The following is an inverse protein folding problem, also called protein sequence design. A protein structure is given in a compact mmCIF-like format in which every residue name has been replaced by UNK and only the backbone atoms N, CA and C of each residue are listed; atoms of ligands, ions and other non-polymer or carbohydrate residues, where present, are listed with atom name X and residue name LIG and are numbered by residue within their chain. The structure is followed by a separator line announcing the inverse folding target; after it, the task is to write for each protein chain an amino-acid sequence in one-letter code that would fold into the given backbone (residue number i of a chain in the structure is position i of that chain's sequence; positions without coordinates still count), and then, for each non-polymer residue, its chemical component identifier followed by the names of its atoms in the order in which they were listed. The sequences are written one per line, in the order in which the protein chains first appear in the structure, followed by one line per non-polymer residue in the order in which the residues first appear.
data_IF_013225211011
#
_entry.id   IF_013225211011
#
_cell.length_a   1.000
_cell.length_b   1.000
_cell.length_c   1.000
_cell.angle_alpha   90.00
_cell.angle_beta   90.00
_cell.angle_gamma   90.00
#
_symmetry.space_group_name_H-M   'P 1'
#
loop_
_entity.id
_entity.type
_entity.pdbx_description
1 polymer ?
#
# COMPACT_ATOMS: atom_id res chain seq x y z
N UNK A 1 -6.60 9.72 -47.77
CA UNK A 1 -5.40 9.82 -46.26
C UNK A 1 -6.74 9.28 -45.28
N UNK A 2 -7.61 10.80 -45.26
CA UNK A 2 -8.83 10.90 -44.51
C UNK A 2 -9.38 9.19 -44.23
N UNK A 3 -9.70 8.12 -45.49
CA UNK A 3 -9.92 6.97 -44.88
C UNK A 3 -9.13 6.04 -44.25
N UNK A 4 -7.92 6.38 -44.18
CA UNK A 4 -6.46 5.56 -43.27
C UNK A 4 -7.07 6.09 -41.93
N UNK A 5 -7.32 7.55 -41.31
CA UNK A 5 -7.09 8.10 -40.36
C UNK A 5 -8.60 7.46 -39.24
N UNK A 6 -9.62 7.10 -40.27
CA UNK A 6 -11.28 6.67 -40.03
C UNK A 6 -11.08 5.20 -38.98
N UNK A 7 -10.15 4.21 -40.21
CA UNK A 7 -9.92 2.86 -40.04
C UNK A 7 -8.39 2.77 -38.82
N UNK A 8 -7.82 3.80 -38.84
CA UNK A 8 -7.03 3.58 -37.45
C UNK A 8 -7.55 4.49 -35.97
N UNK A 9 -8.59 5.11 -36.14
CA UNK A 9 -9.56 5.69 -35.61
C UNK A 9 -10.99 4.47 -34.72
N UNK A 10 -11.29 3.79 -35.27
CA UNK A 10 -11.87 2.55 -35.54
C UNK A 10 -10.84 1.52 -34.75
N UNK A 11 -9.96 0.98 -35.18
CA UNK A 11 -9.13 -0.04 -34.45
C UNK A 11 -8.84 0.36 -33.00
N UNK A 12 -8.49 1.92 -32.88
CA UNK A 12 -7.95 2.52 -31.00
C UNK A 12 -9.12 2.39 -30.40
N UNK A 13 -10.65 2.76 -30.48
CA UNK A 13 -11.51 2.58 -30.17
C UNK A 13 -12.37 1.59 -29.47
N UNK A 14 -12.10 -0.10 -30.99
CA UNK A 14 -12.08 -1.54 -31.08
C UNK A 14 -11.57 -1.57 -29.56
N UNK A 15 -10.25 -1.65 -29.60
CA UNK A 15 -9.36 -2.10 -28.76
C UNK A 15 -9.36 -1.36 -27.37
N UNK A 16 -9.77 -0.47 -26.63
CA UNK A 16 -10.15 0.50 -25.49
C UNK A 16 -11.66 -0.52 -25.22
N UNK A 17 -12.56 -1.01 -26.34
CA UNK A 17 -13.98 -1.03 -25.48
C UNK A 17 -13.19 -3.00 -25.15
N UNK A 18 -12.70 -3.35 -26.20
CA UNK A 18 -12.10 -4.59 -25.91
C UNK A 18 -11.21 -5.32 -24.98
N UNK A 19 -10.71 -3.83 -24.32
CA UNK A 19 -9.74 -3.64 -23.19
C UNK A 19 -10.55 -3.53 -21.75
N UNK A 20 -11.81 -2.97 -22.41
CA UNK A 20 -12.25 -2.86 -20.85
C UNK A 20 -13.80 -4.00 -20.87
N UNK A 21 -14.21 -4.39 -22.09
CA UNK A 21 -14.52 -5.77 -21.94
C UNK A 21 -14.43 -7.20 -21.25
N UNK A 22 -12.58 -7.34 -22.08
CA UNK A 22 -12.11 -8.25 -21.66
C UNK A 22 -10.72 -8.18 -21.03
N UNK A 23 -10.52 -7.31 -20.88
CA UNK A 23 -9.73 -6.85 -19.88
C UNK A 23 -9.68 -6.91 -18.04
N UNK A 24 -10.79 -7.25 -17.94
CA UNK A 24 -11.09 -7.94 -16.81
C UNK A 24 -10.82 -9.41 -16.66
N UNK A 25 -9.59 -9.55 -16.99
CA UNK A 25 -8.49 -11.02 -16.69
C UNK A 25 -8.04 -11.02 -15.61
N UNK A 26 -8.21 -12.11 -14.47
CA UNK A 26 -8.12 -12.26 -13.71
C UNK A 26 -6.24 -12.06 -13.32
N UNK A 27 -6.34 -10.68 -12.85
CA UNK A 27 -5.33 -10.97 -12.04
C UNK A 27 -5.67 -10.65 -10.46
N UNK A 28 -5.90 -11.72 -9.98
CA UNK A 28 -6.04 -11.73 -8.57
C UNK A 28 -4.47 -12.26 -7.98
N UNK A 29 -4.10 -10.69 -7.60
CA UNK A 29 -3.16 -10.58 -6.69
C UNK A 29 -3.39 -10.44 -5.15
N UNK A 30 -4.11 -11.64 -4.62
CA UNK A 30 -4.31 -11.99 -3.26
C UNK A 30 -3.02 -11.61 -2.58
N UNK A 31 -2.47 -10.94 -2.63
CA UNK A 31 -1.40 -10.82 -2.17
C UNK A 31 -1.35 -8.88 -1.13
N UNK A 32 -2.30 -9.03 -0.32
CA UNK A 32 -2.85 -7.76 0.46
C UNK A 32 -3.60 -7.98 1.74
N UNK A 33 -3.27 -9.56 2.21
CA UNK A 33 -3.45 -9.88 3.63
C UNK A 33 -2.79 -9.17 4.14
N UNK A 34 -2.00 -7.35 4.16
CA UNK A 34 -2.17 -6.70 5.10
C UNK A 34 -2.81 -6.73 6.06
N UNK A 35 -2.70 -6.76 7.28
CA UNK A 35 -3.36 -6.75 8.60
C UNK A 35 -3.79 -5.67 8.68
N UNK A 36 -4.16 -4.83 8.18
CA UNK A 36 -5.00 -3.55 8.01
C UNK A 36 -6.06 -3.93 8.86
N UNK A 37 -6.33 -2.91 10.26
CA UNK A 37 -7.23 -3.12 10.73
C UNK A 37 -8.26 -2.81 9.99
N UNK A 38 -9.23 -2.97 10.05
CA UNK A 38 -10.54 -3.42 9.11
C UNK A 38 -11.85 -2.16 9.44
N UNK A 39 -12.48 -1.38 8.99
CA UNK A 39 -12.85 -0.43 9.25
C UNK A 39 -14.36 -0.47 9.85
N UNK A 40 -14.48 -0.56 11.40
CA UNK A 40 -15.23 -1.03 12.49
C UNK A 40 -16.50 -0.36 12.09
N UNK A 41 -17.87 -0.99 11.63
CA UNK A 41 -19.22 -0.15 11.54
C UNK A 41 -19.63 -0.27 13.25
N UNK A 42 -19.67 1.11 13.42
CA UNK A 42 -20.92 1.16 14.74
C UNK A 42 -22.25 0.27 14.86
N UNK A 43 -22.61 -0.23 14.01
CA UNK A 43 -24.05 -1.03 14.07
C UNK A 43 -23.51 -2.28 14.27
N UNK A 44 -22.54 -3.09 13.93
CA UNK A 44 -21.74 -4.12 13.92
C UNK A 44 -21.25 -4.43 15.38
N UNK A 45 -20.98 -3.15 15.73
CA UNK A 45 -21.02 -3.48 17.48
C UNK A 45 -22.08 -3.57 18.76
N UNK A 46 -22.95 -2.37 18.06
CA UNK A 46 -24.13 -2.55 18.46
C UNK A 46 -25.28 -3.94 18.67
N UNK A 47 -24.99 -4.88 17.37
CA UNK A 47 -25.69 -5.94 17.51
C UNK A 47 -24.63 -6.79 18.41
N UNK A 48 -23.87 -6.89 18.47
CA UNK A 48 -22.59 -7.92 19.13
C UNK A 48 -23.21 -7.64 20.78
N UNK A 49 -22.84 -6.25 21.12
CA UNK A 49 -23.15 -5.08 22.48
C UNK A 49 -24.81 -6.04 23.05
N UNK A 50 -25.77 -6.58 21.95
CA UNK A 50 -27.23 -6.53 22.32
C UNK A 50 -27.04 -8.07 22.71
N UNK A 51 -26.19 -8.81 22.07
CA UNK A 51 -25.91 -10.62 22.27
C UNK A 51 -25.10 -10.70 23.57
N UNK A 52 -24.15 -10.20 23.47
CA UNK A 52 -23.42 -10.29 24.48
C UNK A 52 -23.11 -8.82 25.66
N UNK A 53 -23.42 -9.11 26.51
CA UNK A 53 -23.76 -7.44 27.39
C UNK A 53 -22.57 -7.49 28.19
N UNK A 54 -22.43 -8.87 28.75
CA UNK A 54 -20.74 -8.78 29.67
C UNK A 54 -19.43 -8.53 29.00
N UNK A 55 -19.02 -8.49 27.45
CA UNK A 55 -18.25 -7.51 27.03
C UNK A 55 -18.29 -6.13 26.76
N UNK A 56 -17.31 -5.68 26.89
CA UNK A 56 -16.70 -4.31 27.09
C UNK A 56 -17.33 -3.98 25.29
N UNK A 57 -17.75 -2.72 24.65
CA UNK A 57 -17.57 -2.13 23.22
C UNK A 57 -16.38 -2.20 23.00
N UNK A 58 -15.37 -1.59 23.65
CA UNK A 58 -14.11 -1.38 23.48
C UNK A 58 -13.26 -2.76 23.01
N UNK A 59 -13.74 -3.43 23.61
CA UNK A 59 -13.05 -5.11 23.26
C UNK A 59 -13.79 -5.90 21.64
N UNK A 60 -15.10 -5.32 22.03
CA UNK A 60 -15.91 -6.14 20.48
C UNK A 60 -15.17 -5.33 19.27
N UNK A 61 -15.09 -3.42 19.35
CA UNK A 61 -14.49 -2.78 18.26
C UNK A 61 -12.70 -3.47 17.93
N UNK A 62 -12.05 -3.87 19.29
CA UNK A 62 -10.28 -4.05 18.74
C UNK A 62 -10.67 -5.69 17.89
N UNK A 63 -11.52 -6.07 18.23
CA UNK A 63 -11.84 -7.90 18.28
C UNK A 63 -12.61 -7.57 16.12
N UNK A 64 -13.51 -6.89 16.08
CA UNK A 64 -13.85 -6.78 14.51
C UNK A 64 -13.12 -5.70 13.82
N UNK A 65 -12.15 -5.26 14.51
CA UNK A 65 -10.80 -4.69 13.85
C UNK A 65 -9.80 -5.71 13.04
N UNK A 66 -9.78 -6.63 13.98
CA UNK A 66 -9.20 -8.10 13.96
C UNK A 66 -9.79 -8.90 12.53
N UNK A 67 -11.01 -9.40 12.81
CA UNK A 67 -11.60 -10.35 12.17
C UNK A 67 -12.24 -9.23 11.18
N UNK A 68 -13.03 -8.59 11.00
CA UNK A 68 -13.69 -7.95 10.05
C UNK A 68 -15.16 -8.61 9.78
N UNK A 69 -15.67 -9.06 10.61
CA UNK A 69 -16.81 -10.15 10.49
C UNK A 69 -17.70 -10.44 12.22
N UNK A 70 -18.18 -9.81 11.75
CA UNK A 70 -19.87 -10.09 13.36
C UNK A 70 -19.69 -11.62 13.63
N UNK A 71 -19.81 -12.46 12.50
CA UNK A 71 -19.63 -13.56 12.77
C UNK A 71 -18.79 -14.66 13.39
N UNK A 72 -17.00 -14.33 13.21
CA UNK A 72 -16.32 -14.47 13.38
C UNK A 72 -16.01 -14.20 14.92
N UNK A 73 -16.58 -12.96 14.88
CA UNK A 73 -16.02 -11.75 16.28
C UNK A 73 -17.15 -12.91 17.37
N UNK A 74 -18.48 -13.07 16.62
CA UNK A 74 -19.06 -14.16 17.72
C UNK A 74 -18.88 -15.18 18.09
N UNK A 75 -18.31 -16.07 17.09
CA UNK A 75 -17.62 -17.04 17.78
C UNK A 75 -16.60 -17.30 18.61
N UNK A 76 -15.19 -16.49 18.58
CA UNK A 76 -14.21 -16.28 18.71
C UNK A 76 -14.97 -15.21 20.92
N UNK A 77 -16.23 -15.16 20.76
CA UNK A 77 -16.90 -14.23 22.03
C UNK A 77 -17.11 -16.18 22.74
N UNK A 78 -17.55 -16.54 22.09
CA UNK A 78 -18.34 -18.53 22.71
C UNK A 78 -17.48 -18.45 23.30
N UNK A 79 -15.64 -18.56 22.39
CA UNK A 79 -14.58 -19.68 22.95
C UNK A 79 -13.90 -19.18 23.37
N UNK A 80 -13.87 -17.83 24.42
CA UNK A 80 -13.44 -17.34 25.39
C UNK A 80 -12.04 -16.54 24.83
N UNK A 81 -11.50 -16.31 23.47
CA UNK A 81 -10.47 -15.88 22.96
C UNK A 81 -10.28 -14.20 22.12
N UNK A 82 -11.47 -13.58 23.42
CA UNK A 82 -11.26 -12.17 23.28
C UNK A 82 -10.09 -11.91 23.95
N UNK A 83 -9.34 -11.03 23.46
CA UNK A 83 -8.63 -10.08 24.59
C UNK A 83 -8.87 -8.96 24.91
N UNK A 84 -9.85 -8.88 25.88
CA UNK A 84 -10.52 -7.95 26.57
C UNK A 84 -8.88 -6.86 26.82
N UNK A 85 -9.26 -6.20 26.54
CA UNK A 85 -8.57 -4.60 26.64
C UNK A 85 -8.13 -3.92 27.82
N UNK A 86 -7.16 -4.53 29.04
CA UNK A 86 -7.25 -3.85 30.34
C UNK A 86 -6.95 -2.53 29.65
N UNK A 87 -7.86 -1.42 30.10
CA UNK A 87 -7.51 0.01 30.35
C UNK A 87 -6.42 0.59 29.15
N UNK A 88 -7.13 2.01 29.31
CA UNK A 88 -6.27 3.24 28.32
C UNK A 88 -4.35 3.45 28.43
N UNK A 89 -3.57 2.37 28.08
CA UNK A 89 -2.53 3.17 27.86
C UNK A 89 -2.84 4.12 27.31
N UNK A 90 -2.36 5.58 27.57
CA UNK A 90 -2.71 6.47 26.76
C UNK A 90 -1.71 6.32 25.47
N UNK A 91 -2.74 6.53 24.50
CA UNK A 91 -1.88 6.30 23.11
C UNK A 91 -0.82 7.25 23.23
N UNK A 92 0.11 6.53 22.60
CA UNK A 92 1.36 7.54 22.76
C UNK A 92 0.96 8.62 21.58
N UNK A 93 1.14 9.81 21.86
CA UNK A 93 0.59 11.12 21.26
C UNK A 93 1.79 10.71 20.12
N UNK A 94 1.68 10.28 19.01
CA UNK A 94 3.05 10.18 17.94
C UNK A 94 3.00 11.50 17.80
N UNK A 95 3.58 12.39 18.40
CA UNK A 95 4.72 13.71 17.86
C UNK A 95 5.04 13.08 16.54
N UNK A 96 4.90 13.69 15.43
CA UNK A 96 5.11 13.42 14.14
C UNK A 96 7.08 13.75 13.95
N UNK A 97 7.59 13.41 14.39
CA UNK A 97 9.13 13.55 14.67
C UNK A 97 9.35 12.14 14.07
N UNK A 98 9.04 12.14 12.90
CA UNK A 98 9.71 11.50 11.76
C UNK A 98 10.96 10.84 11.71
N UNK A 99 11.24 10.03 12.55
CA UNK A 99 12.39 9.41 12.57
C UNK A 99 12.22 7.90 12.75
N UNK A 100 11.27 6.73 11.94
CA UNK A 100 11.22 5.60 11.79
C UNK A 100 12.27 5.08 11.98
N UNK A 101 12.92 4.09 13.36
CA UNK A 101 14.01 3.48 13.15
C UNK A 101 14.40 1.95 12.14
N UNK A 102 12.97 1.94 11.42
CA UNK A 102 13.00 0.99 10.50
C UNK A 102 13.64 1.60 8.99
N UNK A 103 14.14 2.55 9.03
CA UNK A 103 15.02 2.92 7.85
C UNK A 103 16.27 3.01 7.81
N UNK A 104 16.99 3.12 9.29
CA UNK A 104 18.37 2.88 9.67
C UNK A 104 19.39 1.76 8.96
N UNK A 105 18.59 0.61 8.70
CA UNK A 105 19.22 -0.96 8.92
C UNK A 105 19.12 -1.21 7.25
N UNK A 106 18.94 0.05 6.50
CA UNK A 106 18.83 -0.66 4.79
C UNK A 106 20.19 0.43 4.25
N UNK A 107 21.03 -0.44 3.09
CA UNK A 107 22.09 -0.32 2.73
C UNK A 107 21.90 1.53 1.84
N UNK A 108 20.73 2.31 1.75
CA UNK A 108 20.60 3.42 1.37
C UNK A 108 20.99 4.18 2.16
N UNK A 109 21.77 4.27 3.20
CA UNK A 109 22.69 4.75 4.14
C UNK A 109 23.77 5.35 3.43
N UNK A 110 24.66 4.07 3.62
CA UNK A 110 26.14 4.20 2.89
C UNK A 110 26.42 4.46 1.31
N UNK A 111 25.17 4.11 0.68
CA UNK A 111 25.07 4.25 -0.82
C UNK A 111 25.18 5.29 -1.27
N UNK A 112 26.41 5.63 -1.94
CA UNK A 112 26.41 7.12 -2.54
C UNK A 112 25.35 7.49 -3.75
N UNK A 113 24.62 8.36 -3.22
CA UNK A 113 23.56 8.72 -4.27
C UNK A 113 24.01 9.19 -5.68
N UNK A 114 25.76 9.77 -5.69
CA UNK A 114 26.10 10.68 -6.91
C UNK A 114 26.62 9.42 -8.06
N UNK A 115 26.47 8.19 -7.89
CA UNK A 115 27.42 7.33 -8.89
C UNK A 115 26.32 6.68 -9.61
N UNK A 116 26.67 6.63 -10.61
CA UNK A 116 25.61 5.89 -11.40
C UNK A 116 25.42 4.76 -11.88
N UNK A 117 24.41 4.26 -11.28
CA UNK A 117 23.72 2.91 -10.82
C UNK A 117 22.82 2.87 -12.30
N UNK A 118 23.50 1.32 -12.94
CA UNK A 118 22.94 0.64 -14.12
C UNK A 118 21.68 0.37 -13.75
N UNK A 119 20.74 0.31 -14.81
CA UNK A 119 19.15 -0.12 -14.78
C UNK A 119 18.88 -1.86 -14.37
N UNK A 120 18.40 -2.13 -13.19
CA UNK A 120 18.41 -3.33 -12.72
C UNK A 120 17.91 -4.00 -13.71
N UNK A 121 18.00 -5.34 -13.86
CA UNK A 121 17.22 -6.15 -14.69
C UNK A 121 15.84 -6.62 -14.12
N UNK A 122 14.76 -6.36 -14.95
CA UNK A 122 13.20 -7.01 -14.62
C UNK A 122 12.75 -8.54 -14.79
N UNK A 123 13.69 -9.22 -14.33
CA UNK A 123 13.89 -10.94 -14.36
C UNK A 123 13.79 -11.21 -12.22
N UNK A 124 12.76 -12.16 -12.16
CA UNK A 124 12.78 -12.24 -10.53
C UNK A 124 13.84 -13.61 -10.61
N UNK A 125 14.53 -13.54 -10.17
CA UNK A 125 15.28 -14.41 -9.14
C UNK A 125 15.20 -15.45 -8.65
N UNK A 126 15.16 -16.69 -8.89
CA UNK A 126 14.73 -18.08 -8.00
C UNK A 126 15.41 -17.99 -6.85
N UNK A 127 16.22 -17.47 -6.53
CA UNK A 127 16.74 -17.75 -4.71
C UNK A 127 16.07 -16.74 -3.96
N UNK A 128 16.06 -17.00 -2.71
CA UNK A 128 15.64 -15.82 -2.01
C UNK A 128 16.80 -14.18 -1.51
N UNK A 129 17.78 -14.97 -1.51
CA UNK A 129 19.03 -13.90 -1.25
C UNK A 129 19.11 -13.19 -2.33
N UNK A 130 18.99 -13.72 -3.97
CA UNK A 130 19.61 -12.65 -4.84
C UNK A 130 17.96 -11.63 -5.30
N UNK A 131 16.33 -12.10 -4.81
CA UNK A 131 15.72 -11.72 -4.80
C UNK A 131 15.94 -10.03 -3.84
N UNK A 132 16.21 -10.43 -2.63
CA UNK A 132 16.70 -9.10 -1.71
C UNK A 132 17.82 -8.04 -2.64
N UNK A 133 19.15 -8.76 -2.78
CA UNK A 133 19.30 -7.77 -3.65
C UNK A 133 19.46 -7.22 -4.69
N UNK A 134 18.68 -8.01 -5.00
CA UNK A 134 17.73 -7.24 -6.47
C UNK A 134 16.82 -6.32 -5.89
N UNK A 135 15.82 -6.58 -5.24
CA UNK A 135 15.25 -5.35 -4.64
C UNK A 135 15.87 -4.12 -4.12
N UNK A 136 16.96 -4.22 -3.64
CA UNK A 136 17.94 -3.23 -2.98
C UNK A 136 18.16 -2.56 -3.95
N UNK A 137 19.26 -3.14 -5.09
CA UNK A 137 19.05 -2.21 -6.34
C UNK A 137 18.25 -1.96 -6.87
N UNK A 138 17.22 -2.15 -7.32
CA UNK A 138 16.26 -1.34 -7.80
C UNK A 138 15.10 -0.03 -6.82
N UNK A 139 15.52 -0.15 -5.44
CA UNK A 139 15.16 0.35 -4.65
C UNK A 139 15.92 1.87 -4.65
N UNK A 140 17.56 1.26 -5.01
CA UNK A 140 18.22 2.11 -4.67
C UNK A 140 18.15 2.91 -6.15
N UNK A 141 18.04 2.48 -7.35
CA UNK A 141 18.04 2.83 -8.73
C UNK A 141 16.94 3.82 -8.64
N UNK A 142 15.81 3.52 -8.33
CA UNK A 142 15.00 4.14 -8.18
C UNK A 142 14.59 5.63 -7.65
N UNK A 143 15.34 5.43 -6.32
CA UNK A 143 15.99 6.61 -5.35
C UNK A 143 16.61 7.63 -6.15
N UNK A 144 17.92 7.28 -7.04
CA UNK A 144 18.38 7.99 -7.77
C UNK A 144 17.51 9.18 -8.63
N UNK A 145 16.44 8.07 -9.87
CA UNK A 145 15.98 8.38 -10.73
C UNK A 145 14.76 9.53 -9.90
N UNK A 146 14.20 9.55 -9.08
CA UNK A 146 13.23 9.91 -8.33
C UNK A 146 13.82 11.80 -8.12
N UNK A 147 15.42 11.16 -7.27
CA UNK A 147 16.15 12.29 -7.38
C UNK A 147 16.56 13.19 -8.45
N UNK A 148 16.72 13.29 -9.49
CA UNK A 148 17.34 13.46 -10.49
C UNK A 148 15.85 14.14 -11.34
N UNK A 149 15.05 14.03 -11.45
CA UNK A 149 13.83 14.76 -11.98
C UNK A 149 13.26 15.03 -10.89
N UNK A 150 13.37 15.00 -9.55
CA UNK A 150 12.84 16.16 -8.37
C UNK A 150 13.78 17.56 -8.49
N UNK A 151 15.34 17.30 -8.72
CA UNK A 151 16.29 18.65 -9.48
C UNK A 151 15.71 19.37 -11.01
N UNK A 152 15.18 18.34 -11.96
CA UNK A 152 14.86 19.03 -12.66
C UNK A 152 14.01 19.89 -12.92
N UNK A 153 12.91 19.33 -12.26
CA UNK A 153 11.58 20.07 -12.02
C UNK A 153 12.04 21.31 -11.29
N UNK A 154 12.72 21.04 -10.43
CA UNK A 154 13.38 22.51 -9.57
C UNK A 154 13.91 23.76 -10.61
N UNK A 155 14.87 23.15 -11.41
CA UNK A 155 15.46 24.03 -12.02
C UNK A 155 14.07 24.92 -13.13
N UNK A 156 13.49 23.63 -13.49
CA UNK A 156 12.19 23.67 -14.45
C UNK A 156 11.51 25.71 -13.63
N UNK A 157 10.88 24.89 -12.71
CA UNK A 157 10.42 26.34 -11.77
C UNK A 157 10.60 27.57 -11.98
N UNK A 158 11.77 27.45 -11.30
CA UNK A 158 12.65 28.57 -11.33
C UNK A 158 13.39 29.36 -12.57
N UNK A 159 13.30 28.62 -13.84
CA UNK A 159 13.59 29.34 -15.54
C UNK A 159 11.81 29.82 -15.27
N UNK A 160 11.03 29.36 -15.05
CA UNK A 160 9.74 29.83 -15.76
C UNK A 160 9.73 31.13 -14.51
N UNK A 161 9.77 31.06 -13.11
CA UNK A 161 9.67 32.13 -12.66
C UNK A 161 10.79 33.50 -12.83
N UNK A 162 11.80 32.99 -13.48
CA UNK A 162 12.91 34.27 -14.10
C UNK A 162 12.18 34.54 -15.15
N UNK A 163 11.24 33.91 -16.09
CA UNK A 163 11.14 34.91 -17.88
C UNK A 163 9.69 35.44 -17.32
N UNK A 164 8.93 35.58 -15.82
CA UNK A 164 7.93 35.90 -15.80
C UNK A 164 7.83 37.49 -14.98
#
# INVERSE_FOLDING_TARGET
MADAINIIIGLIIFFFIFKLLFGRSETGNDARNGRGRHLVNPDDVTTINSMFPQIPRSAIEADLARTGNVNTTCERILAGEIVIPTEPVAAPSFSSSSKSPLLSKTPLKDADLNTPIDEPEKIWKNTTEERQLDFSKRKLYMYQQARKRYMEKKEKEKETEAES
#
